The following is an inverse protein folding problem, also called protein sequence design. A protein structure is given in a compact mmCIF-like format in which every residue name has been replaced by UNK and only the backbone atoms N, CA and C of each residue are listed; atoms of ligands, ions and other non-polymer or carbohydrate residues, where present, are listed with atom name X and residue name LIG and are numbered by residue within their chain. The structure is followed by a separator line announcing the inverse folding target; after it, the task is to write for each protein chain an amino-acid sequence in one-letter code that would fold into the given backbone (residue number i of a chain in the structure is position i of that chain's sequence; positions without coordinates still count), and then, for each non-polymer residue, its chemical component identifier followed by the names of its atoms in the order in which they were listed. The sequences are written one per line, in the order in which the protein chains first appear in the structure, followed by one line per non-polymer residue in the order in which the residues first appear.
data_IF_802214438967
#
_entry.id   IF_802214438967
#
_cell.length_a   1.000
_cell.length_b   1.000
_cell.length_c   1.000
_cell.angle_alpha   90.00
_cell.angle_beta   90.00
_cell.angle_gamma   90.00
#
_symmetry.space_group_name_H-M   'P 1'
#
loop_
_entity.id
_entity.type
_entity.pdbx_description
1 polymer ?
#
# COMPACT_ATOMS: atom_id res chain seq x y z
N UNK A 1 4.83 -2.44 22.23
CA UNK A 1 3.47 -2.26 21.68
C UNK A 1 3.15 -0.71 22.01
N UNK A 2 3.86 0.61 21.40
CA UNK A 2 3.14 1.44 21.79
C UNK A 2 3.40 2.63 20.06
N UNK A 3 4.02 2.09 19.15
CA UNK A 3 4.21 3.27 17.91
C UNK A 3 2.91 2.90 17.33
N UNK A 4 2.09 1.97 16.90
CA UNK A 4 0.97 1.53 16.30
C UNK A 4 -0.18 2.57 16.54
N UNK A 5 -0.50 2.26 17.55
CA UNK A 5 -1.49 3.31 18.70
C UNK A 5 -1.62 5.05 18.28
N UNK A 6 -0.07 5.02 18.64
CA UNK A 6 0.32 6.77 18.26
C UNK A 6 0.06 7.10 16.91
N UNK A 7 0.45 6.20 16.03
CA UNK A 7 0.08 6.77 14.34
C UNK A 7 -1.67 6.75 14.24
N UNK A 8 -2.06 5.49 14.41
CA UNK A 8 -3.72 5.74 14.22
C UNK A 8 -4.74 6.92 14.96
N UNK A 9 -3.77 7.13 16.18
CA UNK A 9 -4.44 8.36 17.31
C UNK A 9 -4.30 9.94 16.22
N UNK A 10 -2.95 9.70 15.52
CA UNK A 10 -2.36 10.73 15.06
C UNK A 10 -3.76 11.06 13.76
N UNK A 11 -4.07 9.62 13.16
CA UNK A 11 -4.98 9.83 11.64
C UNK A 11 -6.23 10.13 12.10
N UNK A 12 -6.81 9.59 13.63
CA UNK A 12 -7.78 9.87 14.26
C UNK A 12 -8.28 11.50 14.48
N UNK A 13 -7.16 11.39 15.14
CA UNK A 13 -7.08 13.28 15.35
C UNK A 13 -7.46 14.18 14.12
N UNK A 14 -6.78 13.89 12.87
CA UNK A 14 -6.80 15.02 11.90
C UNK A 14 -7.73 14.75 11.19
N UNK A 15 -8.63 13.40 11.11
CA UNK A 15 -10.15 12.80 10.69
C UNK A 15 -11.08 13.85 12.03
N UNK A 16 -10.88 14.38 13.25
CA UNK A 16 -11.60 14.79 14.04
C UNK A 16 -11.66 16.12 13.57
N UNK A 17 -10.09 16.77 13.78
CA UNK A 17 -10.33 18.13 13.75
C UNK A 17 -10.89 18.63 12.08
N UNK A 18 -10.74 17.38 11.14
CA UNK A 18 -10.87 17.94 9.75
C UNK A 18 -12.90 18.06 9.63
N UNK A 19 -13.33 17.19 10.62
CA UNK A 19 -14.82 17.61 10.66
C UNK A 19 -15.19 18.04 11.24
N UNK A 20 -14.54 18.97 12.22
CA UNK A 20 -14.74 20.19 13.44
C UNK A 20 -14.94 21.37 12.65
N UNK A 21 -13.81 21.29 11.99
CA UNK A 21 -13.06 22.90 11.26
C UNK A 21 -14.44 22.72 10.17
N UNK A 22 -14.88 21.33 8.88
CA UNK A 22 -15.78 21.72 7.96
C UNK A 22 -17.06 21.84 8.83
N UNK A 23 -17.50 21.01 9.93
CA UNK A 23 -18.48 21.59 10.74
C UNK A 23 -18.92 22.84 10.99
N UNK A 24 -18.09 23.51 11.41
CA UNK A 24 -17.87 24.83 11.94
C UNK A 24 -17.93 26.10 10.72
N UNK A 25 -17.48 25.55 9.26
CA UNK A 25 -16.99 26.53 8.57
C UNK A 25 -18.54 26.79 7.61
N UNK A 26 -18.52 28.21 7.17
CA UNK A 26 -20.09 28.40 6.97
C UNK A 26 -20.17 27.06 5.85
N UNK A 27 -21.42 26.96 5.08
CA UNK A 27 -21.66 25.43 4.40
C UNK A 27 -21.10 26.22 2.84
N UNK A 28 -21.26 27.33 2.07
CA UNK A 28 -21.03 27.86 1.06
C UNK A 28 -19.55 28.09 1.11
N UNK A 29 -18.46 27.93 1.95
CA UNK A 29 -17.07 27.65 2.08
C UNK A 29 -16.63 26.29 2.29
N UNK A 30 -17.48 25.32 2.79
CA UNK A 30 -17.29 23.96 3.10
C UNK A 30 -17.06 23.01 1.59
N UNK A 31 -18.23 23.38 0.62
CA UNK A 31 -18.61 23.22 -0.68
C UNK A 31 -17.91 22.96 -1.80
N UNK A 32 -17.58 24.72 -1.75
CA UNK A 32 -16.37 25.26 -2.91
C UNK A 32 -15.10 24.16 -2.58
N UNK A 33 -14.51 24.22 -1.69
CA UNK A 33 -13.38 23.57 -0.86
C UNK A 33 -13.30 22.28 -0.78
N UNK A 34 -14.48 21.32 -0.98
CA UNK A 34 -14.82 19.68 -1.37
C UNK A 34 -14.51 20.15 -2.69
N UNK A 35 -15.24 20.52 -3.35
CA UNK A 35 -15.33 20.54 -4.84
C UNK A 35 -13.91 20.91 -5.39
N UNK A 36 -12.90 21.62 -5.07
CA UNK A 36 -11.70 21.92 -5.28
C UNK A 36 -10.51 21.08 -5.05
N UNK A 37 -11.11 20.14 -4.00
CA UNK A 37 -10.23 18.99 -3.35
C UNK A 37 -11.00 17.74 -4.85
N UNK A 38 -12.07 17.85 -4.76
CA UNK A 38 -12.36 16.84 -6.68
C UNK A 38 -11.92 17.19 -7.28
N UNK A 39 -11.66 18.08 -8.01
CA UNK A 39 -10.84 18.63 -9.13
C UNK A 39 -9.86 18.57 -9.24
N UNK A 40 -9.19 18.68 -8.22
CA UNK A 40 -7.32 18.49 -7.79
C UNK A 40 -7.75 16.36 -8.56
N UNK A 41 -7.76 15.97 -7.55
CA UNK A 41 -8.32 14.63 -7.67
C UNK A 41 -8.54 14.05 -9.23
N UNK A 42 -9.37 14.75 -9.66
CA UNK A 42 -9.77 14.82 -11.11
C UNK A 42 -8.65 14.80 -12.18
N UNK A 43 -7.45 15.68 -11.83
CA UNK A 43 -7.01 16.34 -12.85
C UNK A 43 -5.41 15.77 -12.66
N UNK A 44 -5.29 15.30 -11.15
CA UNK A 44 -3.80 15.07 -10.51
C UNK A 44 -4.10 13.70 -10.24
N UNK A 45 -5.19 12.78 -9.98
CA UNK A 45 -5.13 11.49 -9.36
C UNK A 45 -3.75 10.70 -9.36
N UNK A 46 -3.23 10.50 -10.79
CA UNK A 46 -1.95 10.22 -11.07
C UNK A 46 -0.86 10.59 -10.69
N UNK A 47 -1.24 11.74 -10.58
CA UNK A 47 0.74 12.06 -10.17
C UNK A 47 0.48 12.59 -8.47
N UNK A 48 -0.52 11.82 -7.57
CA UNK A 48 -0.34 11.97 -6.22
C UNK A 48 -0.82 10.39 -5.35
N UNK A 49 -0.31 9.38 -6.55
CA UNK A 49 0.07 8.44 -5.51
C UNK A 49 -0.90 7.83 -4.01
N UNK A 50 -0.14 7.91 -3.32
CA UNK A 50 -0.26 7.90 -2.17
C UNK A 50 -0.90 8.31 -1.22
N UNK A 51 -0.72 9.39 -1.57
CA UNK A 51 -2.02 10.79 -1.04
C UNK A 51 -3.11 10.78 -1.17
N UNK A 52 -3.43 10.32 -2.84
CA UNK A 52 -4.68 10.52 -3.05
C UNK A 52 -5.68 9.87 -2.47
N UNK A 53 -5.24 8.94 -1.65
CA UNK A 53 -5.87 7.80 -0.73
C UNK A 53 -6.37 8.48 0.78
N UNK A 54 -5.71 9.58 1.36
CA UNK A 54 -5.94 10.66 2.00
C UNK A 54 -6.87 11.48 1.85
N UNK A 55 -6.66 12.22 0.54
CA UNK A 55 -7.53 13.11 0.22
C UNK A 55 -9.27 12.26 -0.32
N UNK A 56 -8.99 11.11 -0.51
CA UNK A 56 -10.44 10.41 -0.48
C UNK A 56 -11.07 10.67 0.41
N UNK A 57 -9.98 9.94 1.72
CA UNK A 57 -10.73 10.10 3.05
C UNK A 57 -11.17 11.20 3.59
N UNK A 58 -10.55 12.58 3.22
CA UNK A 58 -11.03 13.86 3.27
C UNK A 58 -12.39 14.40 2.84
N UNK A 59 -12.12 13.96 1.37
CA UNK A 59 -13.44 14.04 0.71
C UNK A 59 -14.95 13.69 1.57
N UNK A 60 -15.05 12.08 1.72
CA UNK A 60 -15.79 11.52 2.24
C UNK A 60 -16.37 12.01 3.71
N UNK A 61 -15.25 12.00 4.77
CA UNK A 61 -15.97 12.78 5.69
C UNK A 61 -16.35 14.07 5.83
N UNK A 62 -16.02 14.66 5.02
CA UNK A 62 -15.67 16.14 4.32
C UNK A 62 -17.44 16.19 3.99
N UNK A 63 -17.22 15.98 3.34
CA UNK A 63 -18.93 15.61 2.72
C UNK A 63 -20.20 14.94 3.71
N UNK A 64 -19.80 14.89 4.84
CA UNK A 64 -20.44 14.52 5.88
C UNK A 64 -20.84 15.42 7.27
N UNK A 65 -19.48 16.03 6.96
CA UNK A 65 -19.21 17.69 7.76
C UNK A 65 -20.52 18.52 7.01
N UNK A 66 -20.17 18.95 5.68
CA UNK A 66 -20.81 19.80 5.08
C UNK A 66 -22.28 19.68 5.11
N UNK A 67 -22.92 18.35 5.05
CA UNK A 67 -24.32 18.14 5.23
C UNK A 67 -24.36 18.70 6.40
N UNK A 68 -23.80 18.25 7.25
CA UNK A 68 -24.12 18.53 9.17
C UNK A 68 -24.12 20.11 9.27
N UNK A 69 -23.17 20.67 8.69
CA UNK A 69 -22.80 22.37 8.38
C UNK A 69 -24.83 23.40 7.71
N UNK A 70 -24.96 22.34 6.47
CA UNK A 70 -26.11 22.44 5.76
C UNK A 70 -27.23 22.72 6.41
N UNK A 71 -27.41 21.39 7.02
CA UNK A 71 -28.41 21.00 7.53
C UNK A 71 -28.44 22.13 9.35
N UNK A 72 -27.73 22.17 9.95
CA UNK A 72 -27.61 23.34 11.25
C UNK A 72 -28.04 25.23 10.59
N UNK A 73 -27.15 24.98 9.24
CA UNK A 73 -27.65 26.51 8.30
C UNK A 73 -29.64 26.84 8.33
N UNK A 74 -29.69 25.61 8.12
CA UNK A 74 -31.32 25.32 7.66
C UNK A 74 -32.23 25.17 8.88
N UNK A 75 -32.07 25.34 10.23
CA UNK A 75 -32.89 25.70 11.13
C UNK A 75 -33.01 24.18 11.69
N UNK A 76 -33.10 23.10 10.93
CA UNK A 76 -33.21 21.89 11.75
C UNK A 76 -34.74 21.71 11.62
N UNK A 77 -35.29 21.94 10.94
CA UNK A 77 -36.57 21.44 10.69
C UNK A 77 -36.58 20.49 9.49
N UNK A 78 -38.06 19.48 9.60
CA UNK A 78 -38.61 18.81 8.55
C UNK A 78 -37.80 18.93 7.57
N UNK A 79 -37.94 19.82 6.74
CA UNK A 79 -36.99 20.36 5.64
C UNK A 79 -35.80 20.49 5.32
N UNK A 80 -34.88 21.16 5.96
CA UNK A 80 -33.67 20.60 6.61
C UNK A 80 -33.29 19.54 6.54
N UNK A 81 -33.94 18.59 7.40
CA UNK A 81 -33.44 16.84 7.26
C UNK A 81 -33.61 16.31 5.83
N UNK A 82 -34.94 16.65 5.25
CA UNK A 82 -35.21 16.29 3.40
C UNK A 82 -34.16 16.98 2.78
N UNK A 83 -33.61 17.83 2.62
CA UNK A 83 -32.53 17.97 2.23
C UNK A 83 -31.09 17.75 2.44
N UNK A 84 -31.00 17.65 3.85
CA UNK A 84 -29.33 16.98 4.16
C UNK A 84 -29.18 15.38 3.97
N UNK A 85 -30.72 14.45 3.26
CA UNK A 85 -30.93 13.01 3.54
C UNK A 85 -31.00 13.39 1.89
N UNK A 86 -31.64 14.09 1.29
CA UNK A 86 -31.37 14.17 -0.46
C UNK A 86 -29.74 14.72 -0.80
N UNK A 87 -29.57 15.55 -0.15
CA UNK A 87 -27.70 15.83 -0.03
C UNK A 87 -26.97 15.05 -0.06
N UNK A 88 -27.25 14.53 1.18
CA UNK A 88 -26.47 12.70 0.83
C UNK A 88 -26.62 11.73 0.19
N UNK A 89 -27.94 11.42 -0.19
CA UNK A 89 -27.80 10.46 -1.56
C UNK A 89 -27.13 11.34 -2.78
N UNK A 90 -27.53 12.16 -2.98
CA UNK A 90 -26.92 12.90 -4.44
C UNK A 90 -24.99 13.14 -4.01
N UNK A 91 -24.55 13.58 -3.26
CA UNK A 91 -23.09 13.65 -2.69
C UNK A 91 -22.42 12.25 -2.31
N UNK A 92 -23.12 11.96 -1.98
CA UNK A 92 -22.89 9.76 -1.52
C UNK A 92 -22.50 9.22 -3.03
N UNK A 93 -23.58 9.48 -3.83
CA UNK A 93 -23.85 9.28 -5.19
C UNK A 93 -22.84 9.40 -6.14
N UNK A 94 -22.52 10.78 -6.36
CA UNK A 94 -21.49 11.74 -7.26
C UNK A 94 -20.17 10.83 -6.67
N UNK A 95 -20.05 10.92 -5.21
CA UNK A 95 -18.69 10.25 -4.80
C UNK A 95 -18.82 8.96 -4.89
N UNK A 96 -19.55 8.35 -5.13
CA UNK A 96 -19.39 6.48 -5.17
C UNK A 96 -18.95 6.72 -7.00
N UNK A 97 -19.63 7.67 -8.29
CA UNK A 97 -19.30 8.17 -9.40
C UNK A 97 -17.87 8.18 -9.21
N UNK A 98 -17.26 9.42 -8.98
CA UNK A 98 -16.70 9.61 -8.82
C UNK A 98 -15.05 8.51 -8.55
N UNK A 99 -15.54 8.03 -7.55
CA UNK A 99 -14.71 6.51 -6.77
C UNK A 99 -14.33 5.65 -8.08
N UNK A 100 -15.33 5.06 -8.44
CA UNK A 100 -15.67 4.40 -9.56
C UNK A 100 -14.75 4.71 -10.93
N UNK A 101 -15.04 5.60 -11.21
CA UNK A 101 -14.37 6.78 -12.37
C UNK A 101 -13.04 6.85 -12.28
N UNK A 102 -12.40 7.14 -11.08
CA UNK A 102 -11.21 6.98 -10.98
C UNK A 102 -10.42 5.63 -10.61
N UNK A 103 -10.93 4.70 -10.50
CA UNK A 103 -10.69 3.71 -10.46
C UNK A 103 -11.04 2.63 -11.43
N UNK A 104 -11.68 3.17 -12.59
CA UNK A 104 -11.76 2.68 -13.95
C UNK A 104 -10.27 3.47 -14.52
N UNK A 105 -9.85 4.49 -14.76
CA UNK A 105 -9.14 5.54 -15.10
C UNK A 105 -7.62 4.52 -15.14
N UNK A 106 -7.36 4.64 -13.35
CA UNK A 106 -6.50 3.98 -13.13
C UNK A 106 -5.96 2.11 -13.55
N UNK A 107 -7.70 1.81 -13.91
CA UNK A 107 -7.67 0.45 -14.58
C UNK A 107 -7.37 0.39 -16.27
N UNK A 108 -7.99 1.07 -16.55
CA UNK A 108 -7.53 1.62 -17.80
C UNK A 108 -6.08 2.00 -18.03
N UNK A 109 -5.31 3.10 -17.47
CA UNK A 109 -3.74 2.97 -17.36
C UNK A 109 -3.07 1.83 -17.29
N UNK A 110 -3.38 1.17 -16.30
CA UNK A 110 -2.90 -0.32 -15.84
C UNK A 110 -2.93 -1.41 -17.50
N UNK A 111 -3.90 -0.90 -18.14
CA UNK A 111 -4.17 -1.48 -19.13
C UNK A 111 -4.32 -1.04 -20.45
N UNK A 112 -3.18 -0.01 -20.27
CA UNK A 112 -3.26 0.78 -21.38
C UNK A 112 -3.24 0.07 -22.83
N UNK A 113 -4.00 0.54 -23.98
CA UNK A 113 -4.17 -0.66 -25.01
C UNK A 113 -3.32 -0.75 -26.39
N UNK A 114 -2.88 -1.63 -26.92
CA UNK A 114 -2.42 -1.56 -28.08
C UNK A 114 -3.32 -1.21 -28.85
N UNK A 115 -2.90 -0.47 -30.04
CA UNK A 115 -3.39 -0.01 -30.93
C UNK A 115 -4.93 -0.37 -31.31
N UNK A 116 -5.81 0.46 -31.79
CA UNK A 116 -7.38 0.45 -31.70
C UNK A 116 -6.90 -0.59 -33.22
N UNK A 117 -7.25 -2.03 -33.15
CA UNK A 117 -7.10 -2.89 -34.25
C UNK A 117 -8.85 -3.22 -34.00
N UNK A 118 -9.30 -3.34 -35.56
CA UNK A 118 -10.47 -4.04 -36.01
C UNK A 118 -10.57 -5.36 -35.43
N UNK A 119 -11.79 -6.13 -34.99
CA UNK A 119 -12.33 -6.98 -34.58
C UNK A 119 -11.42 -7.70 -35.38
N UNK A 120 -10.95 -8.34 -36.97
CA UNK A 120 -10.60 -9.28 -37.58
C UNK A 120 -9.47 -9.41 -37.15
N UNK A 121 -8.54 -8.48 -36.96
CA UNK A 121 -7.01 -8.47 -36.44
C UNK A 121 -6.92 -8.52 -34.74
N UNK A 122 -7.73 -8.98 -33.86
CA UNK A 122 -8.02 -9.45 -32.82
C UNK A 122 -7.50 -10.97 -32.99
N UNK A 123 -8.11 -11.48 -33.71
CA UNK A 123 -7.68 -12.96 -33.83
C UNK A 123 -6.73 -13.56 -34.45
N UNK A 124 -5.77 -12.44 -34.97
CA UNK A 124 -4.56 -12.50 -35.34
C UNK A 124 -3.25 -11.85 -34.56
N UNK A 125 -3.99 -11.04 -33.68
CA UNK A 125 -2.72 -10.48 -33.14
C UNK A 125 -2.39 -11.96 -31.92
N UNK A 126 -0.88 -11.67 -31.95
CA UNK A 126 -0.14 -13.00 -31.04
C UNK A 126 -1.32 -12.82 -29.50
N UNK A 127 -1.01 -13.17 -28.93
CA UNK A 127 -1.96 -13.22 -27.74
C UNK A 127 -0.87 -12.91 -26.79
N UNK A 128 -1.13 -11.31 -26.25
CA UNK A 128 -0.35 -10.42 -25.49
C UNK A 128 1.05 -10.66 -25.73
N UNK A 129 1.92 -9.30 -24.49
CA UNK A 129 3.12 -9.62 -24.15
C UNK A 129 3.04 -11.16 -23.51
N UNK A 130 4.41 -12.28 -24.37
CA UNK A 130 4.34 -13.64 -23.65
C UNK A 130 4.21 -13.25 -21.98
N UNK A 131 2.97 -13.91 -21.92
CA UNK A 131 2.72 -13.73 -20.05
C UNK A 131 3.76 -14.97 -19.28
N UNK A 132 4.84 -14.20 -18.89
CA UNK A 132 5.41 -15.24 -18.38
C UNK A 132 4.75 -15.33 -16.92
N UNK A 133 4.48 -16.95 -16.71
CA UNK A 133 4.13 -17.25 -15.39
C UNK A 133 5.28 -17.25 -14.87
N UNK A 134 4.76 -16.49 -13.55
CA UNK A 134 6.10 -16.36 -12.69
C UNK A 134 6.31 -17.25 -11.41
N UNK A 135 6.31 -18.59 -11.34
CA UNK A 135 6.90 -19.23 -10.50
C UNK A 135 7.63 -19.08 -9.42
N UNK A 136 7.27 -19.01 -8.11
CA UNK A 136 7.60 -18.56 -6.68
C UNK A 136 8.28 -19.78 -6.51
N UNK A 137 9.29 -20.01 -5.83
CA UNK A 137 9.88 -21.03 -4.68
C UNK A 137 9.21 -20.80 -3.65
N UNK A 138 8.87 -21.24 -2.84
CA UNK A 138 8.29 -20.86 -1.68
C UNK A 138 9.13 -20.75 -0.18
N UNK A 139 9.61 -19.74 0.26
CA UNK A 139 10.65 -19.26 1.13
C UNK A 139 10.52 -20.74 2.52
N UNK A 140 11.71 -21.00 2.80
CA UNK A 140 11.81 -22.15 4.04
C UNK A 140 12.28 -21.34 5.13
N UNK A 141 11.31 -21.75 5.90
CA UNK A 141 11.72 -20.61 7.13
C UNK A 141 12.18 -21.51 8.36
N UNK A 142 13.27 -21.55 9.11
CA UNK A 142 13.93 -22.35 10.41
C UNK A 142 13.73 -21.21 11.79
N UNK A 143 13.94 -21.84 12.51
CA UNK A 143 14.17 -20.77 14.11
C UNK A 143 15.27 -20.84 14.34
N UNK A 144 15.95 -20.43 14.40
CA UNK A 144 17.53 -19.94 14.64
C UNK A 144 17.61 -20.07 15.68
N UNK A 145 17.05 -20.58 16.63
CA UNK A 145 17.38 -21.09 18.09
C UNK A 145 17.67 -22.73 18.10
N UNK A 146 17.09 -23.27 16.94
CA UNK A 146 17.47 -24.45 17.18
C UNK A 146 19.11 -25.04 16.39
N UNK A 147 19.49 -23.95 15.98
CA UNK A 147 20.87 -23.65 15.12
C UNK A 147 20.23 -24.02 13.38
N UNK A 148 21.20 -22.75 12.52
CA UNK A 148 20.43 -22.98 11.49
C UNK A 148 22.05 -22.90 10.68
N UNK A 149 21.92 -24.38 9.72
CA UNK A 149 23.44 -24.42 8.98
C UNK A 149 23.30 -22.74 7.65
N UNK A 150 24.60 -22.24 7.42
CA UNK A 150 24.52 -21.35 6.52
C UNK A 150 24.90 -22.12 5.27
N UNK A 151 24.23 -21.92 4.09
CA UNK A 151 24.70 -22.31 2.88
C UNK A 151 25.98 -22.65 2.11
N UNK A 152 26.58 -21.09 2.68
CA UNK A 152 27.66 -20.98 2.11
C UNK A 152 28.73 -21.29 3.29
N UNK A 153 28.51 -22.79 3.78
CA UNK A 153 29.80 -22.83 4.86
C UNK A 153 29.19 -22.30 6.79
N UNK A 154 29.57 -23.34 7.53
CA UNK A 154 29.66 -22.59 8.81
C UNK A 154 28.20 -22.21 9.61
N UNK A 155 27.85 -21.72 10.59
CA UNK A 155 26.59 -21.36 11.42
C UNK A 155 26.25 -20.28 11.02
N UNK A 156 24.60 -20.21 11.02
CA UNK A 156 24.25 -18.93 11.60
C UNK A 156 24.00 -19.02 13.54
N UNK A 157 24.92 -17.68 13.83
CA UNK A 157 24.63 -17.12 14.87
C UNK A 157 23.73 -16.87 15.53
N UNK A 158 22.52 -16.96 16.21
CA UNK A 158 21.27 -16.14 16.87
C UNK A 158 21.57 -15.53 18.41
N UNK A 159 21.54 -14.44 18.31
CA UNK A 159 21.90 -14.02 19.97
C UNK A 159 20.90 -12.66 20.09
N UNK A 160 20.03 -12.44 21.55
CA UNK A 160 19.45 -11.55 21.71
C UNK A 160 18.75 -10.44 20.58
N UNK A 161 18.13 -11.13 19.44
CA UNK A 161 17.62 -10.37 18.46
C UNK A 161 18.84 -9.46 17.32
N UNK A 162 19.72 -10.49 17.04
CA UNK A 162 21.21 -10.14 16.71
C UNK A 162 21.15 -11.71 15.88
N UNK A 163 21.56 -11.79 14.35
CA UNK A 163 22.21 -12.48 13.58
C UNK A 163 23.37 -12.09 13.38
N UNK A 164 24.75 -13.02 13.34
CA UNK A 164 25.49 -13.49 12.61
C UNK A 164 25.88 -14.26 11.93
N UNK A 165 26.02 -14.05 10.74
CA UNK A 165 26.21 -15.33 9.32
C UNK A 165 27.98 -15.37 9.52
N UNK A 166 27.75 -16.75 8.71
CA UNK A 166 29.21 -16.81 8.95
C UNK A 166 30.31 -16.28 7.94
N UNK A 167 30.28 -15.45 7.03
CA UNK A 167 30.64 -14.77 6.28
C UNK A 167 30.77 -13.33 6.93
N UNK A 168 30.55 -13.20 8.20
CA UNK A 168 30.68 -12.25 9.04
C UNK A 168 29.34 -11.02 8.63
N UNK A 169 28.55 -10.77 7.68
CA UNK A 169 27.76 -10.25 8.45
C UNK A 169 26.82 -10.17 9.61
N UNK A 170 26.69 -8.74 10.11
CA UNK A 170 25.35 -9.11 11.46
C UNK A 170 24.25 -7.70 11.01
N UNK A 171 23.23 -8.92 11.52
CA UNK A 171 21.91 -8.12 11.40
C UNK A 171 20.93 -7.92 12.70
N UNK A 172 21.17 -6.79 12.96
CA UNK A 172 19.99 -6.20 14.13
C UNK A 172 18.66 -5.88 14.06
N UNK A 173 18.17 -6.54 15.51
CA UNK A 173 16.98 -6.12 15.57
C UNK A 173 16.07 -7.20 14.93
N UNK A 174 16.41 -8.44 14.80
CA UNK A 174 15.73 -9.69 13.70
C UNK A 174 15.25 -10.28 14.71
N UNK A 175 13.87 -10.89 14.36
CA UNK A 175 13.09 -11.98 15.52
C UNK A 175 13.72 -13.59 15.00
N UNK A 176 13.99 -14.08 15.59
CA UNK A 176 14.44 -15.81 15.66
C UNK A 176 13.86 -16.72 14.16
N UNK A 177 13.44 -16.32 13.48
CA UNK A 177 13.09 -17.06 12.29
C UNK A 177 13.53 -16.14 10.89
N UNK A 178 14.41 -17.30 10.55
CA UNK A 178 15.19 -16.85 9.62
C UNK A 178 15.00 -17.83 8.25
N UNK A 179 15.68 -17.59 7.18
CA UNK A 179 15.73 -18.73 5.73
C UNK A 179 16.31 -18.31 4.68
N UNK A 180 17.16 -18.74 4.06
CA UNK A 180 18.20 -18.81 3.33
C UNK A 180 17.43 -18.58 1.69
N UNK A 181 17.63 -17.85 0.78
CA UNK A 181 17.38 -17.83 -0.60
C UNK A 181 18.19 -19.29 -1.26
N UNK A 182 17.67 -19.65 -2.22
CA UNK A 182 17.50 -21.42 -2.99
C UNK A 182 19.55 -21.64 -3.46
N UNK A 183 20.16 -20.04 -3.65
CA UNK A 183 21.10 -19.82 -3.70
C UNK A 183 22.31 -19.88 -2.79
N UNK A 184 21.74 -19.14 -1.87
CA UNK A 184 21.79 -19.12 -0.35
C UNK A 184 22.50 -17.37 -0.24
N UNK A 185 22.41 -16.74 -1.53
CA UNK A 185 22.77 -15.26 -1.96
C UNK A 185 21.85 -13.96 -0.98
N UNK A 186 20.96 -14.89 -0.37
CA UNK A 186 20.43 -13.92 0.30
C UNK A 186 19.62 -14.45 1.47
N UNK A 187 20.10 -14.11 2.93
CA UNK A 187 19.16 -14.12 3.70
C UNK A 187 18.57 -13.07 4.47
N UNK A 188 17.38 -13.53 4.95
CA UNK A 188 16.06 -13.17 5.60
C UNK A 188 16.23 -13.59 6.74
N UNK A 189 15.36 -12.78 8.00
CA UNK A 189 14.70 -12.48 8.70
C UNK A 189 13.47 -11.97 9.03
N UNK A 190 12.55 -12.58 9.89
CA UNK A 190 11.70 -11.51 10.12
C UNK A 190 12.19 -10.68 11.38
N UNK A 191 11.39 -9.51 11.19
CA UNK A 191 11.37 -8.63 12.32
C UNK A 191 11.16 -8.60 13.42
N UNK A 192 12.02 -8.71 14.65
CA UNK A 192 11.48 -8.69 15.65
C UNK A 192 9.91 -7.94 17.12
N UNK A 193 10.04 -6.42 15.82
CA UNK A 193 9.28 -5.35 16.61
C UNK A 193 8.28 -4.89 14.78
N UNK A 194 7.20 -4.65 14.88
CA UNK A 194 6.52 -3.98 13.77
C UNK A 194 6.27 -4.72 12.81
N UNK A 195 6.61 -5.94 12.74
CA UNK A 195 5.73 -6.85 11.51
C UNK A 195 7.14 -6.27 10.21
N UNK A 196 7.84 -7.51 9.62
CA UNK A 196 8.60 -6.67 8.67
C UNK A 196 9.87 -7.79 8.54
N UNK A 197 10.38 -7.74 7.40
CA UNK A 197 11.91 -8.06 7.05
C UNK A 197 12.98 -7.47 7.13
N UNK A 198 14.22 -8.10 7.43
CA UNK A 198 15.54 -7.87 7.32
C UNK A 198 16.12 -8.64 5.95
N UNK A 199 16.77 -8.19 5.04
CA UNK A 199 16.76 -9.06 4.09
C UNK A 199 18.41 -8.28 3.75
N UNK A 200 19.45 -9.48 3.89
CA UNK A 200 20.64 -9.04 3.18
C UNK A 200 21.30 -10.17 2.09
N UNK A 201 21.61 -9.23 1.07
CA UNK A 201 21.97 -9.02 -0.56
C UNK A 201 23.66 -9.57 0.24
N UNK A 202 24.13 -10.51 0.12
CA UNK A 202 25.43 -11.25 0.42
C UNK A 202 26.66 -11.21 -0.73
N UNK A 203 25.70 -11.11 -1.82
CA UNK A 203 26.53 -10.39 -3.17
C UNK A 203 27.18 -9.51 -3.07
N UNK A 204 26.27 -8.29 -2.39
CA UNK A 204 26.52 -6.50 -2.80
C UNK A 204 26.60 -5.89 -1.49
N UNK A 205 26.66 -7.08 -0.68
CA UNK A 205 26.60 -6.53 1.05
C UNK A 205 26.04 -5.56 1.84
N UNK A 206 24.29 -5.72 0.89
CA UNK A 206 23.81 -4.76 1.02
C UNK A 206 22.67 -5.29 2.34
N UNK A 207 22.02 -4.30 3.27
CA UNK A 207 21.11 -4.80 4.11
C UNK A 207 19.81 -4.00 4.14
N UNK A 208 18.85 -4.47 3.67
CA UNK A 208 17.77 -3.85 3.43
C UNK A 208 16.74 -4.23 4.38
N UNK A 209 15.87 -3.27 4.97
CA UNK A 209 15.37 -2.94 6.00
C UNK A 209 13.64 -2.99 5.17
N UNK A 210 12.66 -3.59 5.31
CA UNK A 210 11.55 -3.32 5.03
C UNK A 210 9.89 -4.11 5.58
N UNK A 211 9.22 -2.74 6.57
CA UNK A 211 8.54 -2.76 6.97
C UNK A 211 7.41 -2.85 6.48
N UNK A 212 6.07 -4.19 7.11
CA UNK A 212 4.90 -3.88 6.51
C UNK A 212 4.87 -5.09 4.94
N UNK A 213 6.36 -5.72 4.75
CA UNK A 213 6.17 -6.49 4.13
C UNK A 213 6.37 -7.87 4.47
N UNK A 214 6.02 -9.00 3.87
CA UNK A 214 6.56 -10.29 4.25
C UNK A 214 7.11 -11.02 3.23
N UNK A 215 7.75 -12.39 2.72
CA UNK A 215 8.84 -12.54 2.15
C UNK A 215 7.53 -13.64 1.58
N UNK A 216 7.34 -13.63 0.34
CA UNK A 216 6.35 -14.79 -0.16
C UNK A 216 7.02 -15.97 -1.35
N UNK A 217 7.79 -15.28 -1.66
CA UNK A 217 8.76 -16.83 -2.12
C UNK A 217 10.07 -15.88 -3.15
N UNK A 218 10.90 -16.99 -3.98
CA UNK A 218 11.83 -16.47 -4.76
C UNK A 218 11.75 -16.56 -5.99
N UNK A 219 12.23 -16.16 -7.14
CA UNK A 219 12.26 -16.41 -8.38
C UNK A 219 13.82 -15.90 -8.97
N UNK A 220 14.11 -16.69 -9.72
CA UNK A 220 16.18 -16.70 -9.98
C UNK A 220 16.48 -16.55 -9.13
N UNK A 221 16.26 -16.78 -7.61
CA UNK A 221 17.14 -16.35 -6.85
C UNK A 221 17.23 -14.63 -6.30
N UNK A 222 15.96 -14.00 -6.36
CA UNK A 222 15.28 -12.90 -5.93
C UNK A 222 14.20 -13.18 -5.11
N UNK A 223 14.34 -11.68 -3.99
CA UNK A 223 13.33 -12.20 -2.80
C UNK A 223 11.88 -11.25 -3.52
N UNK A 224 11.08 -12.32 -3.80
CA UNK A 224 9.71 -11.13 -4.23
C UNK A 224 8.67 -11.01 -2.87
N UNK A 225 8.23 -9.93 -2.58
CA UNK A 225 7.64 -9.42 -1.32
C UNK A 225 6.15 -9.09 -1.61
N UNK A 226 5.37 -9.70 -0.61
CA UNK A 226 3.80 -8.90 -0.33
C UNK A 226 3.74 -8.65 0.89
N UNK A 227 2.16 -7.44 0.98
CA UNK A 227 2.24 -6.76 1.35
C UNK A 227 0.97 -7.81 2.86
N UNK A 228 0.34 -8.49 2.18
CA UNK A 228 -0.49 -9.27 2.85
C UNK A 228 -0.27 -10.56 1.95
N UNK A 229 -1.26 -11.56 2.48
CA UNK A 229 -1.60 -12.66 1.70
C UNK A 229 -2.52 -12.29 0.27
N UNK A 230 -2.90 -10.94 0.23
CA UNK A 230 -4.46 -10.75 -1.02
C UNK A 230 -3.14 -10.15 -2.44
N UNK A 231 -2.12 -9.36 -1.50
CA UNK A 231 -1.75 -8.07 -2.88
C UNK A 231 -0.96 -8.97 -3.82
N UNK A 232 -0.89 -8.81 -4.92
CA UNK A 232 0.28 -9.57 -6.01
C UNK A 232 1.34 -9.21 -5.31
N UNK A 233 2.71 -10.01 -5.58
CA UNK A 233 4.08 -9.78 -4.98
C UNK A 233 4.33 -9.37 -5.90
N UNK A 234 5.76 -8.48 -5.28
CA UNK A 234 6.37 -7.59 -6.26
C UNK A 234 8.26 -7.75 -6.10
N UNK A 235 8.70 -7.87 -7.05
CA UNK A 235 10.52 -7.67 -6.90
C UNK A 235 10.76 -6.73 -6.05
N UNK A 236 11.73 -6.95 -4.88
CA UNK A 236 12.47 -5.96 -4.00
C UNK A 236 12.69 -4.35 -4.73
N UNK A 237 13.50 -4.56 -5.49
CA UNK A 237 13.46 -3.46 -6.71
C UNK A 237 12.32 -2.41 -6.59
N UNK A 238 11.46 -3.39 -6.71
CA UNK A 238 10.37 -2.29 -6.50
C UNK A 238 9.51 -2.26 -5.65
N UNK A 239 9.73 -2.61 -4.68
CA UNK A 239 9.44 -2.47 -3.04
C UNK A 239 10.31 -0.94 -2.53
N UNK A 240 11.35 -1.16 -3.05
CA UNK A 240 12.99 -0.44 -3.06
C UNK A 240 12.58 1.13 -3.52
N UNK A 241 11.55 1.27 -4.53
CA UNK A 241 11.24 2.14 -4.94
C UNK A 241 12.66 2.19 -6.62
N UNK A 242 13.52 1.48 -6.67
CA UNK A 242 13.81 1.54 -7.40
C UNK A 242 13.94 1.37 -9.17
N UNK A 243 13.39 2.14 -9.85
CA UNK A 243 12.64 1.78 -11.24
C UNK A 243 13.66 1.29 -12.32
N UNK A 244 13.84 0.19 -12.69
CA UNK A 244 14.50 -0.38 -13.34
C UNK A 244 15.23 0.41 -14.46
N UNK A 245 16.44 0.87 -14.65
CA UNK A 245 17.26 1.78 -15.94
C UNK A 245 17.44 0.44 -16.77
#
# INVERSE_FOLDING_TARGET
MTGERLRTMRGWLAVAAWLVLLALLPWWLGLPLLLAIAAILLVSAERLGSHAAMLRRGLRWGLAAALFALQRALGGDAFAWGAALLGGLAGYTLLAGLEAWLDRARRRAAAAPAHVVEWPQLAMAPVGPPAAIIELQPPHWHDARQGVADPRGGRVDFRAGTYRLADGFVLDGAGPMCGFGPGGDWFVAAQAQAGGLLLCDRMHGRIHRVCGWQLYGWQGAQPWLARDGHSAPLPLKEVLGLRGR
#
